data_IF_457611756470
#
_entry.id   IF_457611756470
#
_cell.length_a   1.000
_cell.length_b   1.000
_cell.length_c   1.000
_cell.angle_alpha   90.00
_cell.angle_beta   90.00
_cell.angle_gamma   90.00
#
_symmetry.space_group_name_H-M   'P 1'
#
loop_
_entity.id
_entity.type
_entity.pdbx_description
1 polymer ?
#
# COMPACT_ATOMS: atom_id res chain seq x y z
N UNK A 1 -17.22 4.45 -14.23
CA UNK A 1 -17.31 3.17 -13.86
C UNK A 1 -16.90 2.87 -12.82
N UNK A 2 -18.25 3.04 -12.12
CA UNK A 2 -17.90 2.69 -9.95
C UNK A 2 -16.74 1.66 -9.81
N UNK A 3 -16.05 1.14 -8.90
CA UNK A 3 -15.33 0.47 -8.30
C UNK A 3 -16.16 -0.12 -7.49
N UNK A 4 -16.48 -0.93 -6.84
CA UNK A 4 -17.11 -1.95 -5.76
C UNK A 4 -16.37 -1.61 -4.47
N UNK A 5 -17.30 -1.11 -3.73
CA UNK A 5 -16.91 -1.09 -2.26
C UNK A 5 -15.64 -2.64 -1.74
N UNK A 6 -16.64 -3.96 -2.20
CA UNK A 6 -15.16 -4.75 -2.28
C UNK A 6 -13.74 -4.78 -2.84
N UNK A 7 -14.17 -4.40 -4.53
CA UNK A 7 -12.98 -4.16 -4.90
C UNK A 7 -12.00 -3.14 -4.20
N UNK A 8 -12.34 -2.24 -3.56
CA UNK A 8 -11.50 -1.10 -2.74
C UNK A 8 -11.18 -1.91 -1.75
N UNK A 9 -11.53 -2.85 -0.75
CA UNK A 9 -11.43 -3.68 0.54
C UNK A 9 -10.54 -4.54 0.10
N UNK A 10 -10.53 -5.53 -1.36
CA UNK A 10 -9.66 -6.61 -1.70
C UNK A 10 -8.14 -5.63 -2.23
N UNK A 11 -7.98 -4.81 -3.06
CA UNK A 11 -6.98 -3.89 -3.20
C UNK A 11 -6.30 -3.27 -2.02
N UNK A 12 -6.75 -2.66 -0.79
CA UNK A 12 -6.17 -2.47 0.58
C UNK A 12 -5.23 -3.30 0.96
N UNK A 13 -6.42 -4.86 1.03
CA UNK A 13 -5.84 -6.34 1.35
C UNK A 13 -4.51 -6.45 0.98
N UNK A 14 -4.43 -6.36 -0.16
CA UNK A 14 -3.33 -6.87 -1.66
C UNK A 14 -1.81 -5.64 -1.08
N UNK A 15 -2.21 -4.61 -1.07
CA UNK A 15 -0.86 -3.47 -0.80
C UNK A 15 -0.65 -3.79 0.30
N UNK A 16 -1.40 -4.01 1.64
CA UNK A 16 -1.01 -4.38 2.71
C UNK A 16 -0.02 -6.12 2.69
N UNK A 17 -0.26 -6.69 2.16
CA UNK A 17 0.24 -7.91 1.93
C UNK A 17 1.29 -7.47 1.45
N UNK A 18 1.60 -6.58 0.12
CA UNK A 18 2.43 -6.63 -0.77
C UNK A 18 3.34 -5.59 0.14
N UNK A 19 3.10 -4.72 0.63
CA UNK A 19 4.00 -3.89 1.84
C UNK A 19 4.67 -4.59 2.89
N UNK A 20 4.08 -5.64 3.48
CA UNK A 20 5.01 -6.44 4.11
C UNK A 20 5.59 -7.27 3.96
N UNK A 21 5.59 -8.13 2.62
CA UNK A 21 6.75 -8.56 2.13
C UNK A 21 8.02 -8.33 1.39
N UNK A 22 7.53 -7.06 0.89
CA UNK A 22 8.84 -5.57 0.38
C UNK A 22 9.55 -5.69 1.38
N UNK A 23 8.84 -5.65 3.14
CA UNK A 23 9.60 -5.55 4.29
C UNK A 23 10.83 -6.93 5.01
N UNK A 24 10.14 -8.21 4.58
CA UNK A 24 10.65 -9.40 4.73
C UNK A 24 11.51 -9.22 3.76
N UNK A 25 11.61 -8.88 2.04
CA UNK A 25 12.53 -8.85 1.71
C UNK A 25 13.53 -7.63 1.84
N UNK A 26 13.20 -6.51 2.22
CA UNK A 26 14.49 -5.58 2.36
C UNK A 26 15.09 -6.08 4.02
N UNK A 27 15.15 -7.14 4.71
CA UNK A 27 15.61 -7.23 5.71
C UNK A 27 16.69 -8.53 4.94
N UNK A 28 16.43 -8.98 4.20
CA UNK A 28 17.31 -10.04 3.96
C UNK A 28 18.21 -9.48 2.61
N UNK A 29 17.74 -8.07 2.08
CA UNK A 29 18.85 -7.76 1.11
C UNK A 29 19.70 -6.58 1.63
N UNK A 30 19.16 -5.99 3.34
CA UNK A 30 19.86 -5.36 3.69
C UNK A 30 21.64 -6.13 4.21
N UNK A 31 21.47 -7.26 4.51
CA UNK A 31 22.53 -8.37 4.95
C UNK A 31 23.55 -8.26 3.49
N UNK A 32 23.27 -8.42 2.46
CA UNK A 32 24.13 -8.09 1.47
C UNK A 32 24.46 -6.73 0.90
N UNK A 33 23.51 -5.96 1.00
CA UNK A 33 23.43 -4.23 -0.25
C UNK A 33 22.64 -3.52 0.36
N UNK A 34 23.29 -2.48 1.17
CA UNK A 34 22.47 -1.62 1.94
C UNK A 34 21.65 -0.32 1.27
N UNK A 35 22.52 0.00 0.52
CA UNK A 35 21.84 0.87 -0.54
C UNK A 35 20.22 0.17 -1.33
N UNK A 36 20.34 -1.18 -1.79
CA UNK A 36 19.55 -1.98 -2.42
C UNK A 36 18.47 -1.81 -1.36
N UNK A 37 18.43 -2.37 -0.22
CA UNK A 37 17.68 -2.21 1.11
C UNK A 37 16.93 -0.67 1.18
N UNK A 38 17.98 0.11 0.91
CA UNK A 38 17.27 1.32 1.23
C UNK A 38 16.10 1.96 0.30
N UNK A 39 16.73 1.44 -0.95
CA UNK A 39 15.79 1.66 -2.26
C UNK A 39 14.47 0.66 -2.07
N UNK A 40 14.67 -0.51 -1.08
CA UNK A 40 13.03 -1.27 -0.90
C UNK A 40 12.39 -0.36 -0.32
N UNK A 41 13.31 -0.10 1.10
CA UNK A 41 12.44 0.91 1.76
C UNK A 41 11.51 2.08 1.49
N UNK A 42 11.78 2.72 0.19
CA UNK A 42 11.26 3.75 -0.23
C UNK A 42 10.07 3.39 -0.77
N UNK A 43 9.87 1.97 -1.42
CA UNK A 43 9.30 1.36 -2.31
C UNK A 43 7.86 1.25 -1.00
N UNK A 44 8.38 0.28 0.28
CA UNK A 44 7.70 0.16 1.24
C UNK A 44 6.95 1.64 1.43
N UNK A 45 7.48 2.25 1.43
CA UNK A 45 6.86 3.90 1.85
C UNK A 45 5.48 4.47 0.83
N UNK A 46 5.91 3.73 -0.18
CA UNK A 46 5.06 4.36 -1.27
C UNK A 46 3.85 3.41 -1.03
N UNK A 47 4.18 2.09 -0.55
CA UNK A 47 3.14 1.08 -0.81
C UNK A 47 2.30 1.53 0.74
N UNK A 48 2.97 1.96 1.84
CA UNK A 48 2.29 2.40 3.10
C UNK A 48 1.09 3.52 2.34
N UNK A 49 1.70 4.74 1.51
CA UNK A 49 0.80 5.55 1.33
C UNK A 49 -0.14 5.65 0.19
N UNK A 50 0.21 4.28 -0.63
CA UNK A 50 -1.23 3.78 -1.64
C UNK A 50 -2.31 3.19 -0.38
N UNK A 51 -1.90 2.63 0.56
CA UNK A 51 -2.70 1.72 1.51
C UNK A 51 -3.49 3.05 2.43
N UNK A 52 -2.70 3.64 2.82
CA UNK A 52 -3.52 4.94 3.06
C UNK A 52 -4.31 5.90 2.45
N UNK A 53 -4.51 5.65 1.24
CA UNK A 53 -5.49 6.90 0.04
C UNK A 53 -6.74 5.42 0.16
N UNK A 54 -6.23 4.44 0.16
CA UNK A 54 -7.45 3.84 0.03
C UNK A 54 -8.17 3.72 1.39
N UNK A 55 -7.52 4.05 1.94
CA UNK A 55 -8.07 3.77 3.70
C UNK A 55 -9.51 5.07 4.42
N UNK A 56 -9.26 6.25 2.98
CA UNK A 56 -10.42 7.55 3.22
C UNK A 56 -11.74 7.22 3.19
N UNK A 57 -12.72 7.37 4.21
CA UNK A 57 -13.94 7.18 4.25
C UNK A 57 -14.45 6.94 3.16
N UNK A 58 -15.22 6.01 2.13
CA UNK A 58 -16.21 6.47 1.07
C UNK A 58 -16.38 8.06 1.16
N UNK A 59 -16.28 8.59 0.00
CA UNK A 59 -16.56 9.97 -0.34
C UNK A 59 -18.02 9.78 0.32
N UNK A 60 -19.02 10.67 1.40
CA UNK A 60 -20.06 10.96 1.51
C UNK A 60 -20.25 11.70 0.17
N UNK A 61 -21.14 11.11 -0.93
CA UNK A 61 -21.38 11.64 -1.89
C UNK A 61 -22.40 12.45 -1.10
N UNK A 62 -21.89 13.81 -1.19
CA UNK A 62 -22.49 14.87 -0.44
C UNK A 62 -23.92 14.94 -1.15
N UNK A 63 -25.28 15.45 -0.50
CA UNK A 63 -26.21 14.92 -0.37
C UNK A 63 -26.68 15.93 -1.23
N UNK A 64 -26.60 16.55 -2.48
CA UNK A 64 -26.29 17.61 -3.22
C UNK A 64 -27.37 17.50 -4.07
N UNK A 65 -28.99 17.60 -3.77
CA UNK A 65 -30.05 18.05 -4.20
C UNK A 65 -31.01 17.54 -5.05
#
# INVERSE_FOLDING_TARGET
MSISPEAFVELRQKILHLKDEVLDLTVEVLDVNEDAARSMQRARAALFEAWTLLVGPPEDDEDDH
#
